data_IF_438558216084
#
_entry.id   IF_438558216084
#
_cell.length_a   1.000
_cell.length_b   1.000
_cell.length_c   1.000
_cell.angle_alpha   90.00
_cell.angle_beta   90.00
_cell.angle_gamma   90.00
#
_symmetry.space_group_name_H-M   'P 1'
#
loop_
_entity.id
_entity.type
_entity.pdbx_description
1 polymer ?
2 non-polymer ?
3 water ?
#
# COMPACT_ATOMS: atom_id res chain seq x y z
N UNK A 5 -3.34 1.52 -19.78
CA UNK A 5 -3.89 0.25 -19.23
C UNK A 5 -2.81 -0.58 -18.61
N UNK A 6 -1.88 -1.05 -19.44
CA UNK A 6 -0.88 -2.01 -19.01
C UNK A 6 -0.12 -1.39 -17.88
N UNK A 7 0.34 -0.16 -18.07
CA UNK A 7 1.28 0.44 -17.14
C UNK A 7 0.68 0.56 -15.74
N UNK A 8 -0.59 0.98 -15.66
CA UNK A 8 -1.31 1.09 -14.41
C UNK A 8 -1.67 -0.26 -13.82
N UNK A 9 -2.04 -1.24 -14.65
CA UNK A 9 -2.36 -2.55 -14.04
C UNK A 9 -1.14 -3.32 -13.56
N UNK A 10 0.01 -3.16 -14.21
CA UNK A 10 1.20 -3.79 -13.68
C UNK A 10 1.58 -3.16 -12.34
N UNK A 11 1.41 -1.84 -12.22
CA UNK A 11 1.69 -1.21 -10.93
C UNK A 11 0.71 -1.70 -9.86
N UNK A 12 -0.57 -1.78 -10.22
CA UNK A 12 -1.58 -2.24 -9.27
C UNK A 12 -1.33 -3.68 -8.84
N UNK A 13 -1.02 -4.55 -9.81
CA UNK A 13 -0.72 -5.92 -9.48
C UNK A 13 0.46 -6.04 -8.52
N UNK A 14 1.51 -5.27 -8.77
CA UNK A 14 2.69 -5.29 -7.91
C UNK A 14 2.35 -4.77 -6.52
N UNK A 15 1.56 -3.69 -6.43
CA UNK A 15 1.16 -3.17 -5.13
C UNK A 15 0.40 -4.23 -4.33
N UNK A 16 -0.54 -4.92 -4.98
CA UNK A 16 -1.33 -5.94 -4.25
C UNK A 16 -0.44 -7.06 -3.76
N UNK A 17 0.49 -7.52 -4.59
CA UNK A 17 1.38 -8.59 -4.20
C UNK A 17 2.29 -8.12 -3.03
N UNK A 18 2.85 -6.92 -3.16
CA UNK A 18 3.76 -6.44 -2.13
C UNK A 18 3.02 -6.18 -0.82
N UNK A 19 1.78 -5.65 -0.86
CA UNK A 19 1.00 -5.49 0.36
C UNK A 19 0.66 -6.81 0.97
N UNK A 20 0.36 -7.81 0.13
CA UNK A 20 0.09 -9.13 0.69
C UNK A 20 1.31 -9.69 1.41
N UNK A 21 2.46 -9.60 0.76
CA UNK A 21 3.70 -10.03 1.41
C UNK A 21 3.93 -9.29 2.73
N UNK A 22 3.74 -7.97 2.73
CA UNK A 22 3.99 -7.19 3.94
C UNK A 22 3.04 -7.64 5.05
N UNK A 23 1.78 -7.92 4.70
CA UNK A 23 0.80 -8.31 5.71
C UNK A 23 1.17 -9.63 6.37
N UNK A 24 1.98 -10.44 5.69
CA UNK A 24 2.36 -11.78 6.19
C UNK A 24 3.78 -11.77 6.78
N UNK A 25 4.41 -10.61 6.87
CA UNK A 25 5.82 -10.56 7.23
C UNK A 25 6.00 -10.46 8.74
N UNK A 26 6.42 -11.55 9.37
CA UNK A 26 6.59 -11.58 10.84
C UNK A 26 7.76 -10.72 11.31
N UNK A 27 8.57 -10.22 10.39
CA UNK A 27 9.73 -9.39 10.78
C UNK A 27 9.41 -7.90 10.88
N UNK A 28 8.17 -7.51 10.60
CA UNK A 28 7.74 -6.13 10.87
C UNK A 28 6.69 -6.15 11.98
N UNK A 29 6.46 -5.01 12.63
CA UNK A 29 5.51 -5.01 13.74
C UNK A 29 4.09 -5.35 13.31
N UNK A 30 3.34 -5.84 14.30
CA UNK A 30 1.92 -6.14 14.15
C UNK A 30 1.16 -5.01 13.47
N UNK A 31 1.43 -3.78 13.87
CA UNK A 31 0.64 -2.65 13.37
C UNK A 31 0.92 -2.42 11.89
N UNK A 32 2.12 -2.73 11.43
CA UNK A 32 2.43 -2.63 10.00
C UNK A 32 1.70 -3.73 9.22
N UNK A 33 1.68 -4.95 9.74
CA UNK A 33 0.94 -6.00 9.05
C UNK A 33 -0.53 -5.63 8.92
N UNK A 34 -1.10 -5.05 9.98
CA UNK A 34 -2.51 -4.66 9.97
C UNK A 34 -2.79 -3.53 8.98
N UNK A 35 -1.91 -2.55 8.92
CA UNK A 35 -2.10 -1.49 7.94
C UNK A 35 -2.00 -2.08 6.52
N UNK A 36 -1.10 -3.02 6.30
CA UNK A 36 -0.99 -3.64 4.99
C UNK A 36 -2.30 -4.37 4.66
N UNK A 37 -2.84 -5.09 5.64
CA UNK A 37 -4.14 -5.77 5.53
C UNK A 37 -5.24 -4.79 5.12
N UNK A 38 -5.35 -3.68 5.85
CA UNK A 38 -6.39 -2.71 5.62
C UNK A 38 -6.20 -2.02 4.28
N UNK A 39 -4.94 -1.84 3.88
CA UNK A 39 -4.63 -1.18 2.60
C UNK A 39 -5.07 -2.03 1.42
N UNK A 40 -4.80 -3.32 1.50
CA UNK A 40 -5.15 -4.16 0.38
C UNK A 40 -6.69 -4.35 0.28
N UNK A 41 -7.43 -4.29 1.42
CA UNK A 41 -8.88 -4.28 1.40
C UNK A 41 -9.39 -2.98 0.80
N UNK A 42 -8.79 -1.84 1.14
CA UNK A 42 -9.21 -0.58 0.61
C UNK A 42 -9.01 -0.52 -0.91
N UNK A 43 -7.85 -0.99 -1.37
CA UNK A 43 -7.59 -1.01 -2.82
C UNK A 43 -8.56 -1.93 -3.55
N UNK A 44 -9.16 -2.88 -2.82
CA UNK A 44 -10.10 -3.85 -3.39
C UNK A 44 -11.55 -3.36 -3.35
N UNK A 45 -11.78 -2.14 -2.85
CA UNK A 45 -13.13 -1.57 -2.70
C UNK A 45 -13.55 -1.05 -4.07
N UNK A 46 -14.06 -1.98 -4.88
CA UNK A 46 -14.24 -1.77 -6.32
C UNK A 46 -15.40 -0.78 -6.62
N UNK A 47 -16.15 -0.39 -5.58
CA UNK A 47 -17.27 0.58 -5.64
C UNK A 47 -16.83 2.05 -5.52
N UNK A 48 -15.54 2.26 -5.22
CA UNK A 48 -14.94 3.60 -5.00
C UNK A 48 -13.88 3.94 -6.05
N UNK A 49 -13.65 5.23 -6.34
CA UNK A 49 -12.70 5.64 -7.37
C UNK A 49 -11.26 5.20 -7.01
N UNK A 50 -10.50 4.82 -8.01
CA UNK A 50 -9.12 4.40 -7.76
C UNK A 50 -8.27 5.50 -7.16
N UNK A 51 -8.38 6.70 -7.71
CA UNK A 51 -7.58 7.81 -7.21
C UNK A 51 -7.85 7.96 -5.72
N UNK A 52 -9.10 7.83 -5.30
CA UNK A 52 -9.50 7.95 -3.89
C UNK A 52 -8.93 6.83 -2.99
N UNK A 53 -9.12 5.59 -3.44
CA UNK A 53 -8.52 4.42 -2.79
C UNK A 53 -7.02 4.61 -2.59
N UNK A 54 -6.33 5.06 -3.64
CA UNK A 54 -4.90 5.28 -3.56
C UNK A 54 -4.54 6.37 -2.55
N UNK A 55 -5.33 7.44 -2.51
CA UNK A 55 -5.03 8.54 -1.59
C UNK A 55 -5.12 8.06 -0.14
N UNK A 56 -6.15 7.29 0.17
CA UNK A 56 -6.30 6.80 1.54
C UNK A 56 -5.16 5.86 1.90
N UNK A 57 -4.85 4.94 0.99
CA UNK A 57 -3.76 4.01 1.25
C UNK A 57 -2.41 4.74 1.40
N UNK A 58 -2.16 5.71 0.52
CA UNK A 58 -0.94 6.51 0.64
C UNK A 58 -0.83 7.15 2.03
N UNK A 59 -1.94 7.65 2.56
CA UNK A 59 -1.91 8.27 3.89
C UNK A 59 -1.55 7.23 4.94
N UNK A 60 -2.19 6.06 4.85
CA UNK A 60 -1.97 5.01 5.84
C UNK A 60 -0.48 4.56 5.82
N UNK A 61 0.07 4.35 4.63
CA UNK A 61 1.42 3.83 4.50
C UNK A 61 2.43 4.90 4.91
N UNK A 62 2.16 6.15 4.58
CA UNK A 62 3.06 7.22 4.99
C UNK A 62 3.18 7.24 6.53
N UNK A 63 2.03 7.14 7.21
CA UNK A 63 2.07 7.09 8.69
C UNK A 63 2.97 5.98 9.18
N UNK A 64 2.83 4.81 8.60
CA UNK A 64 3.66 3.69 8.99
C UNK A 64 5.13 3.96 8.69
N UNK A 65 5.43 4.52 7.52
CA UNK A 65 6.83 4.76 7.15
C UNK A 65 7.51 5.68 8.17
N UNK A 66 6.72 6.53 8.82
CA UNK A 66 7.22 7.48 9.83
C UNK A 66 7.16 6.98 11.26
N UNK A 67 6.74 5.74 11.47
CA UNK A 67 6.66 5.18 12.81
C UNK A 67 8.07 4.70 13.18
N UNK A 68 8.67 5.28 14.24
CA UNK A 68 10.06 4.91 14.55
C UNK A 68 10.31 3.44 14.96
N UNK A 69 9.24 2.71 15.28
CA UNK A 69 9.36 1.28 15.62
C UNK A 69 9.52 0.39 14.40
N UNK A 70 9.31 0.92 13.20
CA UNK A 70 9.41 0.11 12.01
C UNK A 70 10.91 -0.12 11.68
N UNK A 71 11.31 -1.38 11.44
CA UNK A 71 12.71 -1.66 11.07
C UNK A 71 13.03 -1.13 9.68
N UNK A 72 14.31 -0.87 9.43
CA UNK A 72 14.74 -0.28 8.19
C UNK A 72 14.21 -1.03 6.98
N UNK A 73 14.30 -2.36 6.97
CA UNK A 73 13.86 -3.10 5.79
C UNK A 73 12.36 -2.93 5.55
N UNK A 74 11.60 -2.81 6.64
CA UNK A 74 10.14 -2.60 6.51
C UNK A 74 9.83 -1.22 5.99
N UNK A 75 10.63 -0.21 6.40
CA UNK A 75 10.44 1.15 5.86
C UNK A 75 10.66 1.14 4.35
N UNK A 76 11.72 0.47 3.91
CA UNK A 76 11.96 0.39 2.47
C UNK A 76 10.80 -0.31 1.78
N UNK A 77 10.29 -1.40 2.38
CA UNK A 77 9.15 -2.08 1.77
C UNK A 77 7.95 -1.14 1.63
N UNK A 78 7.72 -0.32 2.66
CA UNK A 78 6.67 0.66 2.61
C UNK A 78 6.93 1.69 1.52
N UNK A 79 8.14 2.22 1.43
CA UNK A 79 8.45 3.20 0.39
C UNK A 79 8.32 2.63 -1.01
N UNK A 80 8.64 1.35 -1.20
CA UNK A 80 8.47 0.72 -2.51
C UNK A 80 7.00 0.74 -2.93
N UNK A 81 6.11 0.36 -1.99
CA UNK A 81 4.67 0.35 -2.30
C UNK A 81 4.16 1.78 -2.53
N UNK A 82 4.55 2.71 -1.64
CA UNK A 82 4.16 4.10 -1.80
C UNK A 82 4.58 4.60 -3.18
N UNK A 83 5.80 4.25 -3.62
CA UNK A 83 6.33 4.74 -4.87
C UNK A 83 5.56 4.27 -6.10
N UNK A 84 5.03 3.05 -6.02
CA UNK A 84 4.21 2.50 -7.09
C UNK A 84 2.82 3.12 -7.07
N UNK A 85 2.25 3.32 -5.87
CA UNK A 85 0.96 4.00 -5.79
C UNK A 85 1.02 5.44 -6.31
N UNK A 86 2.13 6.15 -6.08
CA UNK A 86 2.27 7.53 -6.56
C UNK A 86 2.50 7.60 -8.05
N UNK A 87 3.02 6.52 -8.62
CA UNK A 87 3.15 6.41 -10.07
C UNK A 87 1.80 6.04 -10.72
N UNK A 88 0.96 5.30 -9.99
CA UNK A 88 -0.40 4.85 -10.41
C UNK A 88 -1.43 5.96 -10.29
N UNK A 89 -1.29 6.78 -9.25
CA UNK A 89 -2.22 7.88 -8.98
C UNK A 89 -2.33 8.84 -10.15
X LIG B 1 -10.33 -3.06 13.25
X LIG B 1 -10.46 -4.49 13.51
X LIG B 1 -9.02 -2.77 12.71
X LIG B 1 -11.28 -2.61 12.24
X LIG B 1 -10.44 -2.29 14.49
#
# INVERSE_FOLDING_TARGET
SNAXVRVDQNLFNEVMYLLDELSQDITVPKNVRKVAQDSKAKLSQENESLDLRCATVLSMLDEMANDPNVPAHGRTDLYTIISKLEALS
SO4 S O1 O2 O3 O4
#
